data_IF_778133353972
#
_entry.id   IF_778133353972
#
_cell.length_a   1.000
_cell.length_b   1.000
_cell.length_c   1.000
_cell.angle_alpha   90.00
_cell.angle_beta   90.00
_cell.angle_gamma   90.00
#
_symmetry.space_group_name_H-M   'P 1'
#
loop_
_entity.id
_entity.type
_entity.pdbx_description
1 polymer ?
#
# COMPACT_ATOMS: atom_id res chain seq x y z
N UNK A 1 32.10 59.24 20.79
CA UNK A 1 32.44 61.02 20.85
C UNK A 1 33.97 62.15 20.34
N UNK A 2 33.75 62.51 19.93
CA UNK A 2 34.72 63.65 19.10
C UNK A 2 35.91 63.72 20.14
N UNK A 3 36.98 64.57 19.18
CA UNK A 3 37.89 65.48 19.47
C UNK A 3 39.50 65.04 20.16
N UNK A 4 40.29 65.09 19.81
CA UNK A 4 40.91 66.88 18.88
C UNK A 4 42.09 66.55 18.16
N UNK A 5 42.51 66.91 17.34
CA UNK A 5 43.78 68.23 16.73
C UNK A 5 45.27 67.33 17.76
N UNK A 6 46.23 67.72 16.56
CA UNK A 6 46.90 68.35 15.51
C UNK A 6 48.54 68.50 16.62
N UNK A 7 49.44 68.17 15.86
CA UNK A 7 50.66 68.85 15.98
C UNK A 7 51.47 70.29 16.23
N UNK A 8 52.28 69.85 16.83
CA UNK A 8 53.63 70.69 16.93
C UNK A 8 54.61 69.94 16.46
N UNK A 9 55.30 70.10 15.40
CA UNK A 9 56.25 71.32 15.44
C UNK A 9 57.66 71.03 15.16
N UNK A 10 58.11 71.09 14.22
CA UNK A 10 59.74 71.58 13.97
C UNK A 10 61.10 70.73 14.07
N UNK A 11 61.77 70.74 12.68
CA UNK A 11 63.03 70.80 12.40
C UNK A 11 63.97 70.09 12.80
N UNK A 12 64.84 68.99 12.27
CA UNK A 12 65.62 69.91 11.55
C UNK A 12 66.46 68.57 10.05
N UNK A 13 66.70 68.93 9.00
CA UNK A 13 68.34 68.88 8.26
C UNK A 13 67.74 68.11 6.60
N UNK A 14 67.83 69.14 5.85
CA UNK A 14 69.35 69.34 4.78
C UNK A 14 69.37 67.51 3.97
N UNK A 15 69.36 67.55 2.62
CA UNK A 15 69.98 67.90 2.00
C UNK A 15 69.05 68.11 0.43
N UNK A 16 69.78 69.07 -0.01
CA UNK A 16 69.56 69.31 -1.89
C UNK A 16 70.57 68.30 -2.14
N UNK A 17 70.37 67.55 -3.64
CA UNK A 17 71.21 67.43 -4.33
C UNK A 17 70.58 66.60 -5.64
N UNK A 18 70.31 67.42 -7.12
CA UNK A 18 70.31 66.97 -8.15
C UNK A 18 68.89 66.76 -8.37
N UNK A 19 68.31 67.23 -8.91
CA UNK A 19 67.40 67.52 -10.13
C UNK A 19 67.59 67.16 -11.82
N UNK A 20 67.41 65.61 -12.09
CA UNK A 20 67.04 65.07 -12.90
C UNK A 20 65.95 64.47 -13.39
N UNK A 21 65.00 65.41 -13.83
CA UNK A 21 64.06 65.16 -14.21
C UNK A 21 63.50 65.85 -15.31
N UNK A 22 63.34 65.03 -16.14
CA UNK A 22 63.10 65.62 -17.59
C UNK A 22 61.68 65.76 -17.77
N UNK A 23 61.29 67.07 -18.22
CA UNK A 23 59.92 68.13 -18.20
C UNK A 23 59.45 67.66 -19.14
N UNK A 24 58.07 66.61 -18.85
CA UNK A 24 57.27 65.51 -19.47
C UNK A 24 56.78 67.02 -20.05
N UNK A 25 56.32 67.42 -21.44
CA UNK A 25 55.28 68.12 -22.20
C UNK A 25 53.68 67.51 -21.81
N UNK A 26 53.00 68.36 -21.32
CA UNK A 26 51.21 67.41 -21.09
C UNK A 26 50.65 67.33 -22.52
N UNK A 27 50.84 65.97 -22.98
CA UNK A 27 50.03 65.46 -24.07
C UNK A 27 48.49 66.37 -24.41
N UNK A 28 48.60 66.75 -25.56
CA UNK A 28 46.95 67.21 -25.49
C UNK A 28 46.07 66.22 -25.54
N UNK A 29 44.44 65.88 -24.80
CA UNK A 29 43.87 65.33 -24.90
C UNK A 29 43.04 64.68 -25.88
N UNK A 30 43.31 63.43 -26.37
CA UNK A 30 42.39 62.80 -27.20
C UNK A 30 41.08 62.92 -27.02
N UNK A 31 40.19 63.40 -27.85
CA UNK A 31 38.58 62.79 -27.68
C UNK A 31 38.51 61.66 -27.80
N UNK A 32 37.55 61.23 -27.24
CA UNK A 32 37.04 59.48 -27.26
C UNK A 32 36.40 59.52 -27.92
N UNK A 33 36.03 58.43 -29.22
CA UNK A 33 35.23 58.72 -30.51
C UNK A 33 33.79 58.08 -30.20
N UNK A 34 33.91 57.42 -28.80
CA UNK A 34 31.92 58.14 -27.99
C UNK A 34 31.45 59.08 -28.25
N UNK A 35 32.27 60.45 -28.19
CA UNK A 35 31.34 61.72 -28.39
C UNK A 35 30.50 62.28 -29.81
N UNK A 36 30.79 61.19 -30.57
CA UNK A 36 30.91 61.52 -32.42
C UNK A 36 29.13 60.71 -32.80
N UNK A 37 28.63 59.91 -32.41
CA UNK A 37 28.00 58.88 -32.32
C UNK A 37 26.60 58.57 -31.63
N UNK A 38 25.79 59.42 -31.12
CA UNK A 38 24.37 59.13 -30.68
C UNK A 38 23.56 58.43 -31.58
N UNK A 39 23.24 56.97 -31.41
CA UNK A 39 23.14 56.05 -32.46
C UNK A 39 21.68 56.21 -32.71
N UNK A 40 20.88 57.18 -33.09
CA UNK A 40 19.19 57.44 -33.22
C UNK A 40 18.71 56.09 -33.23
N UNK A 41 18.38 55.85 -32.51
CA UNK A 41 17.77 54.56 -32.13
C UNK A 41 16.12 54.48 -32.89
N UNK A 42 15.73 54.11 -33.91
CA UNK A 42 14.83 54.31 -35.17
C UNK A 42 14.48 52.46 -34.41
N UNK A 43 13.22 52.53 -33.60
CA UNK A 43 12.76 51.49 -33.47
C UNK A 43 11.77 51.05 -34.51
N UNK A 44 12.44 50.33 -35.24
CA UNK A 44 11.30 49.92 -36.81
C UNK A 44 10.40 48.41 -36.30
N UNK A 45 9.08 49.20 -36.11
CA UNK A 45 8.09 47.64 -35.58
C UNK A 45 7.51 46.99 -36.52
N UNK A 46 8.33 45.90 -37.28
CA UNK A 46 7.74 45.83 -38.41
C UNK A 46 6.29 44.85 -38.02
N UNK A 47 5.56 44.94 -38.90
CA UNK A 47 4.45 44.46 -38.45
C UNK A 47 4.02 43.21 -39.53
N UNK A 48 3.70 42.23 -39.28
CA UNK A 48 3.32 40.63 -39.82
C UNK A 48 2.83 41.27 -41.43
N UNK A 49 2.38 42.00 -41.56
CA UNK A 49 1.74 42.69 -43.11
C UNK A 49 2.61 43.09 -43.77
N UNK A 50 3.55 43.61 -43.15
CA UNK A 50 4.53 44.42 -44.07
C UNK A 50 5.86 43.71 -44.38
N UNK A 51 6.00 42.86 -44.46
CA UNK A 51 7.20 41.62 -44.46
C UNK A 51 7.28 41.17 -45.77
N UNK A 52 8.32 41.07 -46.47
CA UNK A 52 8.10 40.01 -48.02
C UNK A 52 8.42 38.84 -47.69
N UNK A 53 8.23 38.00 -48.48
CA UNK A 53 7.60 36.58 -47.61
C UNK A 53 9.08 35.65 -47.26
N UNK A 54 10.17 36.06 -47.39
CA UNK A 54 11.61 35.55 -47.27
C UNK A 54 11.33 35.90 -45.29
N UNK A 55 10.96 36.96 -45.52
CA UNK A 55 11.19 38.00 -43.91
C UNK A 55 9.94 36.96 -43.03
N UNK A 56 8.71 37.03 -43.62
CA UNK A 56 7.93 36.41 -43.26
C UNK A 56 7.88 35.52 -42.19
N UNK A 57 8.43 33.99 -43.14
CA UNK A 57 8.46 33.20 -43.01
C UNK A 57 9.53 33.29 -41.67
N UNK A 58 11.13 33.73 -42.13
CA UNK A 58 12.20 33.89 -40.72
C UNK A 58 11.26 34.69 -39.46
N UNK A 59 10.57 35.47 -39.23
CA UNK A 59 9.59 36.43 -38.51
C UNK A 59 8.55 35.04 -37.49
N UNK A 60 8.12 34.53 -38.49
CA UNK A 60 6.39 33.04 -38.05
C UNK A 60 7.99 32.41 -37.23
N UNK A 61 8.86 31.88 -37.68
CA UNK A 61 9.73 30.46 -37.36
C UNK A 61 10.13 31.09 -35.66
N UNK A 62 10.73 32.64 -35.80
CA UNK A 62 11.40 33.28 -34.74
C UNK A 62 9.90 33.05 -33.78
N UNK A 63 9.22 33.97 -34.28
CA UNK A 63 7.98 33.73 -32.81
C UNK A 63 7.67 32.36 -32.29
N UNK A 64 7.66 31.37 -33.49
CA UNK A 64 7.52 29.96 -32.61
C UNK A 64 8.45 29.58 -31.68
N UNK A 65 9.77 29.63 -31.89
CA UNK A 65 10.89 29.53 -31.31
C UNK A 65 11.12 30.73 -29.78
N UNK A 66 10.50 31.48 -29.80
CA UNK A 66 10.35 32.50 -28.81
C UNK A 66 9.64 32.35 -27.47
N UNK A 67 8.46 31.66 -28.41
CA UNK A 67 7.30 30.73 -27.41
C UNK A 67 7.40 30.14 -26.61
N UNK A 68 8.49 28.83 -27.54
CA UNK A 68 9.29 27.82 -27.03
C UNK A 68 9.50 27.87 -25.80
N UNK A 69 11.02 28.67 -25.83
CA UNK A 69 11.71 28.78 -25.53
C UNK A 69 11.85 29.32 -24.03
N UNK A 70 10.35 30.30 -23.78
CA UNK A 70 9.87 31.01 -22.48
C UNK A 70 8.72 29.96 -22.00
N UNK A 71 8.28 28.56 -22.47
CA UNK A 71 7.60 27.74 -22.11
C UNK A 71 8.72 26.39 -21.09
N UNK A 72 9.65 26.29 -22.49
CA UNK A 72 11.02 25.33 -21.29
C UNK A 72 11.32 26.57 -20.64
N UNK A 73 11.62 27.47 -20.36
CA UNK A 73 12.44 28.39 -19.04
C UNK A 73 11.30 28.27 -17.87
N UNK A 74 10.38 28.53 -18.08
CA UNK A 74 9.36 27.90 -17.25
C UNK A 74 9.00 26.68 -16.64
N UNK A 75 9.06 25.69 -17.56
CA UNK A 75 9.88 24.53 -17.03
C UNK A 75 11.04 23.92 -16.60
N UNK A 76 11.92 24.74 -16.89
CA UNK A 76 13.35 24.25 -16.19
C UNK A 76 13.30 25.12 -15.17
N UNK A 77 12.78 26.06 -14.57
CA UNK A 77 12.61 26.80 -13.29
C UNK A 77 11.47 25.91 -12.41
N UNK A 78 10.25 24.82 -12.87
CA UNK A 78 9.39 24.10 -12.00
C UNK A 78 10.26 23.24 -11.57
N UNK A 79 11.12 22.46 -12.77
CA UNK A 79 12.30 20.89 -12.12
C UNK A 79 12.97 21.61 -11.13
N UNK A 80 13.43 22.88 -11.27
CA UNK A 80 14.91 23.03 -10.15
C UNK A 80 13.91 23.49 -9.01
N UNK A 81 12.53 23.86 -8.74
CA UNK A 81 11.87 23.85 -7.44
C UNK A 81 11.79 22.89 -6.92
N UNK A 82 11.33 21.75 -7.90
CA UNK A 82 11.07 20.19 -7.44
C UNK A 82 12.24 19.87 -6.96
N UNK A 83 13.55 19.58 -7.73
CA UNK A 83 14.73 19.08 -7.36
C UNK A 83 15.41 19.84 -5.91
N UNK A 84 15.09 21.33 -5.46
CA UNK A 84 15.30 22.01 -4.23
C UNK A 84 14.65 20.93 -3.33
N UNK A 85 12.99 20.81 -3.65
CA UNK A 85 12.78 20.15 -2.54
C UNK A 85 12.67 18.48 -2.22
N UNK A 86 13.20 18.30 -3.29
CA UNK A 86 13.51 16.69 -3.32
C UNK A 86 15.12 16.48 -2.21
N UNK A 87 16.16 17.48 -2.70
CA UNK A 87 17.15 17.78 -1.78
C UNK A 87 17.06 18.00 -0.33
N UNK A 88 15.99 18.97 -0.19
CA UNK A 88 15.56 19.12 1.34
C UNK A 88 15.48 18.17 2.02
N UNK A 89 14.44 16.85 1.38
CA UNK A 89 13.56 15.74 1.97
C UNK A 89 14.62 15.09 2.05
N UNK A 90 15.74 14.52 1.37
CA UNK A 90 16.73 13.35 1.38
C UNK A 90 17.78 14.43 1.15
N UNK A 91 18.42 14.67 2.05
CA UNK A 91 19.47 15.65 2.00
C UNK A 91 20.68 14.33 1.87
N UNK A 92 22.01 14.96 1.20
CA UNK A 92 23.22 13.78 1.50
C UNK A 92 23.48 13.06 2.42
N UNK A 93 23.36 11.83 2.51
CA UNK A 93 23.76 10.81 3.72
C UNK A 93 25.34 10.36 3.24
N UNK A 94 25.83 10.36 4.20
CA UNK A 94 27.30 9.71 4.19
C UNK A 94 27.51 8.89 5.25
N UNK A 95 27.93 7.71 5.35
CA UNK A 95 28.65 6.51 6.19
C UNK A 95 29.74 7.20 7.11
N UNK A 96 29.89 6.42 8.13
CA UNK A 96 31.10 6.67 8.98
C UNK A 96 32.43 6.86 8.83
N UNK A 97 32.76 6.60 7.33
CA UNK A 97 33.85 6.45 6.25
C UNK A 97 33.82 7.51 5.20
N UNK A 98 32.44 8.49 5.34
CA UNK A 98 32.71 9.64 3.94
C UNK A 98 32.16 9.07 2.90
N UNK A 99 31.59 7.60 2.89
CA UNK A 99 30.95 7.82 1.32
C UNK A 99 29.71 7.95 1.54
N UNK A 100 28.84 8.01 -0.09
CA UNK A 100 27.71 8.28 -0.23
C UNK A 100 26.97 7.14 0.10
N UNK A 101 25.74 7.16 1.09
CA UNK A 101 24.87 6.56 0.67
C UNK A 101 23.05 6.69 0.92
N UNK A 102 22.87 8.32 0.01
CA UNK A 102 22.29 8.50 0.14
C UNK A 102 21.16 8.05 -0.90
N UNK A 103 21.43 6.79 -1.71
CA UNK A 103 20.90 5.95 -2.44
C UNK A 103 19.66 5.00 -1.63
N UNK A 104 20.78 4.29 -1.06
CA UNK A 104 20.47 3.19 -0.24
C UNK A 104 19.72 3.75 0.72
N UNK A 105 19.79 4.86 1.62
CA UNK A 105 19.13 5.61 2.35
C UNK A 105 17.40 6.01 1.87
N UNK A 106 17.68 6.45 0.96
CA UNK A 106 16.18 6.80 -0.15
C UNK A 106 15.52 5.35 -1.00
N UNK A 107 15.89 4.45 -1.23
CA UNK A 107 15.08 2.76 -1.23
C UNK A 107 15.03 2.54 -0.54
N UNK A 108 15.63 1.75 0.96
CA UNK A 108 15.00 1.50 2.32
C UNK A 108 13.95 2.75 2.53
N UNK A 109 14.08 3.59 2.97
CA UNK A 109 12.92 4.36 2.84
C UNK A 109 11.28 4.25 2.28
N UNK A 110 11.82 3.81 0.81
CA UNK A 110 11.00 3.75 0.17
C UNK A 110 10.10 2.29 0.14
N UNK A 111 11.55 1.25 0.84
CA UNK A 111 11.18 -0.42 1.44
C UNK A 111 10.03 0.18 2.39
N UNK A 112 10.55 0.70 3.32
CA UNK A 112 10.03 0.90 4.48
C UNK A 112 8.18 1.06 4.52
N UNK A 113 7.81 2.29 3.09
CA UNK A 113 6.80 2.96 3.38
C UNK A 113 5.80 1.92 2.31
N UNK A 114 6.34 0.94 1.43
CA UNK A 114 5.82 -0.01 0.80
C UNK A 114 4.91 -1.08 2.02
N UNK A 115 6.25 -1.49 3.10
CA UNK A 115 5.78 -2.86 3.74
C UNK A 115 4.59 -2.40 4.93
N UNK A 116 4.94 -0.64 5.42
CA UNK A 116 3.86 -0.03 6.08
C UNK A 116 2.91 -0.13 5.44
N UNK A 117 2.14 0.23 4.09
CA UNK A 117 1.27 0.11 3.76
C UNK A 117 0.41 -0.79 3.36
N UNK A 118 1.25 -2.16 3.11
CA UNK A 118 0.86 -3.67 3.36
C UNK A 118 0.12 -3.82 4.82
N UNK A 119 1.24 -3.69 6.01
CA UNK A 119 0.71 -3.87 7.04
C UNK A 119 -0.73 -3.51 7.37
N UNK A 120 -0.55 -2.31 7.50
CA UNK A 120 -2.20 -1.57 7.33
C UNK A 120 -3.55 -2.27 6.58
N UNK A 121 -3.14 -2.43 5.44
CA UNK A 121 -4.00 -3.58 4.64
C UNK A 121 -4.07 -4.32 5.09
N UNK A 122 -3.17 -5.46 5.60
CA UNK A 122 -3.19 -6.55 6.47
C UNK A 122 -4.20 -6.68 7.18
N UNK A 123 -3.70 -5.34 8.67
CA UNK A 123 -4.32 -5.33 9.82
C UNK A 123 -6.29 -5.23 9.86
N UNK A 124 -6.51 -4.08 8.24
CA UNK A 124 -7.77 -3.57 8.07
C UNK A 124 -8.38 -5.08 7.81
N UNK A 125 -8.06 -6.10 7.04
CA UNK A 125 -8.65 -7.06 6.19
C UNK A 125 -9.00 -8.52 7.70
N UNK A 126 -7.83 -8.29 8.18
CA UNK A 126 -8.17 -9.38 9.73
C UNK A 126 -9.18 -8.38 10.82
N UNK A 127 -9.11 -7.48 10.52
CA UNK A 127 -10.02 -6.66 11.58
C UNK A 127 -11.83 -7.31 11.08
N UNK A 128 -11.44 -6.88 9.79
CA UNK A 128 -12.97 -7.01 8.82
C UNK A 128 -13.41 -8.82 9.16
N UNK A 129 -12.60 -9.40 9.32
CA UNK A 129 -12.60 -11.34 9.07
C UNK A 129 -12.97 -11.32 10.66
N UNK A 130 -12.14 -10.63 11.31
CA UNK A 130 -12.51 -11.35 12.88
C UNK A 130 -14.22 -11.07 13.32
N UNK A 131 -14.49 -9.35 12.77
CA UNK A 131 -15.72 -9.29 12.64
C UNK A 131 -16.82 -9.76 12.44
N UNK A 132 -16.45 -10.49 11.09
CA UNK A 132 -17.45 -11.36 10.39
C UNK A 132 -17.25 -12.61 10.68
N UNK A 133 -16.28 -13.38 11.48
CA UNK A 133 -16.42 -14.46 12.54
C UNK A 133 -16.99 -14.66 13.55
N UNK A 134 -17.10 -13.58 14.58
CA UNK A 134 -18.08 -13.02 15.14
C UNK A 134 -18.97 -12.63 15.10
N UNK A 135 -19.56 -12.15 14.10
CA UNK A 135 -21.26 -11.88 14.02
C UNK A 135 -21.76 -13.49 13.23
N UNK A 136 -21.04 -14.40 12.95
CA UNK A 136 -21.59 -15.69 12.13
C UNK A 136 -21.50 -16.65 13.44
N UNK A 137 -20.42 -16.33 14.87
CA UNK A 137 -20.65 -17.28 15.83
C UNK A 137 -22.24 -16.70 16.65
N UNK A 138 -22.39 -15.67 16.70
CA UNK A 138 -23.31 -15.23 17.05
C UNK A 138 -24.72 -15.45 16.52
N UNK A 139 -24.46 -15.72 14.84
CA UNK A 139 -25.93 -16.02 14.47
C UNK A 139 -26.23 -17.57 14.48
N UNK A 140 -25.18 -18.40 14.80
CA UNK A 140 -25.05 -19.92 14.99
C UNK A 140 -25.42 -20.30 16.31
N UNK A 141 -25.18 -19.53 17.18
CA UNK A 141 -25.67 -19.38 18.75
C UNK A 141 -27.18 -19.56 18.51
N UNK A 142 -27.16 -17.97 17.96
CA UNK A 142 -29.03 -18.04 17.87
C UNK A 142 -29.81 -18.83 17.64
N UNK A 143 -29.42 -19.45 16.45
CA UNK A 143 -30.05 -20.65 15.70
C UNK A 143 -30.05 -21.77 16.68
N UNK A 144 -28.70 -22.43 16.71
CA UNK A 144 -29.07 -23.23 18.19
C UNK A 144 -30.09 -23.37 19.28
N UNK A 145 -30.16 -21.66 19.54
CA UNK A 145 -30.88 -21.54 20.88
C UNK A 145 -32.53 -21.94 20.38
N UNK A 146 -33.01 -21.07 18.87
CA UNK A 146 -33.95 -21.36 18.61
C UNK A 146 -34.39 -23.14 17.98
N UNK A 147 -33.65 -23.98 17.77
CA UNK A 147 -33.73 -25.25 17.48
C UNK A 147 -33.84 -25.67 19.04
N UNK A 148 -33.44 -25.61 19.74
CA UNK A 148 -33.50 -26.13 21.23
C UNK A 148 -35.01 -25.77 21.91
N UNK A 149 -35.34 -24.89 21.77
CA UNK A 149 -36.37 -24.22 21.81
C UNK A 149 -37.59 -24.72 21.15
N UNK A 150 -37.62 -25.16 19.78
CA UNK A 150 -38.87 -25.95 19.05
C UNK A 150 -38.94 -27.33 18.90
N UNK A 151 -37.65 -28.04 19.59
CA UNK A 151 -37.95 -30.03 19.75
C UNK A 151 -38.83 -30.19 20.98
N UNK A 152 -38.93 -29.44 22.03
CA UNK A 152 -39.73 -29.53 23.12
C UNK A 152 -41.09 -29.18 22.55
N UNK A 153 -41.26 -28.26 21.85
CA UNK A 153 -42.33 -27.99 21.35
C UNK A 153 -43.29 -28.64 20.74
N UNK A 154 -42.44 -29.55 19.84
CA UNK A 154 -42.79 -30.35 18.64
C UNK A 154 -43.14 -31.64 19.46
N UNK A 155 -42.68 -32.15 20.44
CA UNK A 155 -42.63 -33.56 21.38
C UNK A 155 -44.07 -32.87 21.88
N UNK A 156 -43.87 -31.74 22.83
CA UNK A 156 -45.87 -31.93 23.35
C UNK A 156 -46.40 -31.82 22.30
N UNK A 157 -46.76 -31.09 21.06
CA UNK A 157 -47.78 -31.23 19.85
C UNK A 157 -48.10 -32.93 19.39
N UNK A 158 -47.13 -33.92 19.60
CA UNK A 158 -47.02 -35.20 19.52
C UNK A 158 -47.64 -36.12 20.29
N UNK A 159 -47.71 -35.68 21.77
CA UNK A 159 -47.94 -36.15 23.18
C UNK A 159 -49.46 -35.41 23.30
N UNK A 160 -49.53 -34.45 22.89
CA UNK A 160 -51.00 -34.09 23.09
C UNK A 160 -52.14 -34.82 21.84
N UNK A 161 -51.61 -35.49 20.75
CA UNK A 161 -52.43 -35.94 20.25
C UNK A 161 -52.43 -37.11 20.46
N UNK A 162 -51.25 -38.07 21.10
CA UNK A 162 -51.33 -39.29 21.46
C UNK A 162 -52.64 -39.32 22.80
N UNK A 163 -53.07 -38.54 23.22
CA UNK A 163 -54.10 -38.26 24.64
C UNK A 163 -55.77 -38.28 23.83
N UNK A 164 -55.97 -37.92 22.94
CA UNK A 164 -57.00 -37.58 22.15
C UNK A 164 -57.86 -38.94 21.33
N UNK A 165 -56.75 -40.12 21.43
CA UNK A 165 -57.30 -41.42 20.31
C UNK A 165 -56.53 -42.24 21.25
N UNK A 166 -57.17 -42.21 22.36
CA UNK A 166 -57.32 -44.12 23.30
C UNK A 166 -58.11 -44.74 22.80
N UNK A 167 -58.38 -45.43 21.97
CA UNK A 167 -60.08 -46.18 21.76
C UNK A 167 -59.75 -46.94 23.06
N UNK A 168 -60.97 -47.33 23.40
CA UNK A 168 -61.51 -47.98 24.60
C UNK A 168 -61.07 -49.41 23.97
N UNK A 169 -60.02 -50.10 24.59
CA UNK A 169 -59.93 -51.85 23.99
C UNK A 169 -60.88 -52.42 24.61
N UNK A 170 -61.27 -52.99 23.25
CA UNK A 170 -62.13 -54.02 23.42
C UNK A 170 -62.33 -55.23 24.03
N UNK A 171 -63.20 -55.61 24.92
CA UNK A 171 -62.91 -56.41 26.07
C UNK A 171 -62.94 -57.98 25.47
N UNK A 172 -62.02 -58.71 24.15
CA UNK A 172 -62.51 -59.49 23.92
C UNK A 172 -61.17 -60.52 23.95
N UNK A 173 -60.42 -60.96 24.92
CA UNK A 173 -60.02 -62.42 25.04
C UNK A 173 -58.84 -62.88 24.08
N UNK A 174 -57.91 -61.29 24.22
CA UNK A 174 -56.52 -61.07 23.27
C UNK A 174 -55.63 -62.82 23.89
N UNK A 175 -55.47 -63.42 24.84
CA UNK A 175 -54.84 -64.42 25.47
C UNK A 175 -55.18 -65.45 24.19
N UNK A 176 -56.26 -65.72 23.94
CA UNK A 176 -56.93 -66.78 22.72
C UNK A 176 -56.30 -66.77 21.32
N UNK A 177 -56.03 -65.57 20.67
CA UNK A 177 -55.21 -65.49 20.09
C UNK A 177 -53.61 -65.33 19.64
N UNK A 178 -53.22 -64.95 20.85
CA UNK A 178 -52.08 -64.76 21.22
C UNK A 178 -51.54 -66.33 21.05
N UNK A 179 -52.55 -67.17 21.94
CA UNK A 179 -52.10 -68.58 22.04
C UNK A 179 -51.97 -69.43 20.44
N UNK A 180 -53.28 -69.43 19.78
CA UNK A 180 -53.16 -69.41 18.18
C UNK A 180 -51.86 -69.47 17.71
N UNK A 181 -51.48 -67.59 17.41
CA UNK A 181 -50.11 -67.19 16.91
C UNK A 181 -49.14 -68.39 17.00
N UNK A 182 -48.72 -68.11 18.56
CA UNK A 182 -47.78 -69.57 19.18
C UNK A 182 -47.64 -70.79 19.08
N UNK A 183 -48.45 -71.21 18.86
CA UNK A 183 -48.76 -72.50 18.83
C UNK A 183 -48.63 -72.54 17.39
N UNK A 184 -48.84 -72.12 16.58
CA UNK A 184 -48.73 -71.86 14.70
C UNK A 184 -47.01 -71.38 14.71
N UNK A 185 -46.77 -70.70 15.22
CA UNK A 185 -45.00 -70.53 15.19
C UNK A 185 -44.46 -72.18 16.09
N UNK A 186 -44.84 -72.56 16.82
CA UNK A 186 -43.86 -73.92 17.43
C UNK A 186 -44.25 -75.05 16.26
N UNK A 187 -45.54 -74.70 15.17
CA UNK A 187 -45.09 -76.02 14.77
C UNK A 187 -45.14 -75.84 13.56
N UNK A 188 -44.59 -74.46 12.67
CA UNK A 188 -44.04 -74.14 11.90
C UNK A 188 -41.87 -74.36 11.78
N UNK A 189 -42.02 -74.34 13.38
CA UNK A 189 -40.20 -74.29 13.47
C UNK A 189 -40.58 -75.78 14.12
N UNK A 190 -41.21 -76.86 14.23
CA UNK A 190 -41.30 -78.20 14.51
C UNK A 190 -40.60 -78.95 12.59
N UNK A 191 -42.01 -78.36 11.66
CA UNK A 191 -41.92 -78.61 10.31
C UNK A 191 -40.09 -78.31 10.32
N UNK A 192 -40.00 -77.40 10.33
CA UNK A 192 -38.07 -76.79 9.84
C UNK A 192 -37.15 -78.01 10.78
N UNK A 193 -37.39 -78.36 11.49
CA UNK A 193 -36.30 -79.60 12.13
C UNK A 193 -36.43 -81.19 11.41
N UNK A 194 -37.24 -81.43 11.22
CA UNK A 194 -37.36 -82.59 10.60
C UNK A 194 -36.83 -82.76 9.38
N UNK A 195 -36.18 -81.66 8.63
CA UNK A 195 -35.76 -82.17 7.22
C UNK A 195 -34.22 -81.28 7.16
N UNK A 196 -33.26 -81.46 7.86
CA UNK A 196 -31.95 -81.04 8.08
C UNK A 196 -31.35 -82.12 8.51
N UNK A 197 -30.32 -83.21 7.91
CA UNK A 197 -29.70 -84.19 8.06
C UNK A 197 -28.28 -82.83 7.92
N UNK A 198 -27.39 -83.48 9.39
CA UNK A 198 -26.56 -82.62 9.93
C UNK A 198 -24.83 -83.09 9.20
N UNK A 199 -24.16 -82.10 8.98
CA UNK A 199 -22.48 -82.13 8.74
C UNK A 199 -21.37 -81.64 9.50
N UNK A 200 -21.18 -81.92 10.94
CA UNK A 200 -20.05 -81.51 11.20
C UNK A 200 -18.86 -81.39 10.05
N UNK A 201 -18.10 -80.02 10.34
CA UNK A 201 -16.13 -79.99 10.40
C UNK A 201 -15.60 -78.88 10.88
N UNK A 202 -14.74 -79.25 11.42
CA UNK A 202 -13.80 -78.31 12.27
C UNK A 202 -13.17 -77.45 11.93
N UNK A 203 -12.17 -77.01 12.59
CA UNK A 203 -10.60 -76.59 12.24
C UNK A 203 -10.53 -74.90 11.42
N UNK A 204 -9.85 -74.34 11.64
CA UNK A 204 -9.04 -73.66 12.75
C UNK A 204 -8.38 -72.06 12.41
N UNK A 205 -8.06 -71.59 13.39
CA UNK A 205 -7.18 -70.87 14.35
C UNK A 205 -6.10 -70.08 12.87
N UNK A 206 -6.04 -68.75 12.93
CA UNK A 206 -4.89 -68.22 13.90
C UNK A 206 -4.89 -66.65 14.43
N UNK A 207 -4.37 -65.72 15.39
CA UNK A 207 -4.40 -64.90 15.42
C UNK A 207 -3.13 -64.09 15.04
N UNK A 208 -2.90 -63.04 14.81
CA UNK A 208 -1.49 -62.62 14.65
C UNK A 208 -1.67 -60.84 14.80
N UNK A 209 -0.93 -60.47 15.91
CA UNK A 209 -0.99 -58.91 16.45
C UNK A 209 0.32 -58.30 15.81
N UNK A 210 -0.17 -56.63 16.04
CA UNK A 210 1.15 -55.97 16.42
C UNK A 210 1.66 -55.09 15.02
N UNK A 211 2.49 -53.76 15.13
CA UNK A 211 2.27 -52.86 15.70
C UNK A 211 2.90 -51.33 15.48
N UNK A 212 2.58 -50.30 16.23
CA UNK A 212 3.24 -49.12 16.23
C UNK A 212 4.57 -48.70 15.44
N UNK A 213 4.98 -47.96 15.11
CA UNK A 213 6.10 -46.84 15.25
C UNK A 213 6.18 -46.04 13.89
N UNK A 214 6.13 -44.68 13.91
CA UNK A 214 7.49 -43.81 14.32
C UNK A 214 8.84 -43.59 12.99
N UNK A 215 8.49 -42.56 12.43
CA UNK A 215 10.24 -41.85 11.95
C UNK A 215 9.89 -40.90 11.27
N UNK A 216 10.62 -39.91 11.84
CA UNK A 216 11.01 -38.52 11.52
C UNK A 216 10.47 -37.50 10.65
#
# INVERSE_FOLDING_TARGET
>A
MASENNTGSDNTKRNRNDQNATKIQPMKKWKSVSDIYEPRRVTVTLSEGTLSLPHRLVYNETIGVLKENEKLKAELFDLKIQLLLIKKKYPLMLDGNGNNITKKYIDAVIELSNVRNERIRLEEMCYENEKKLNERKQQMQREQMIQKKEHPSKLLELDDKCDEHVPPIPDKDTKTEELKLRLSLANLILEEKEQTPCETNEQTAEDEDEQEEEES
#
